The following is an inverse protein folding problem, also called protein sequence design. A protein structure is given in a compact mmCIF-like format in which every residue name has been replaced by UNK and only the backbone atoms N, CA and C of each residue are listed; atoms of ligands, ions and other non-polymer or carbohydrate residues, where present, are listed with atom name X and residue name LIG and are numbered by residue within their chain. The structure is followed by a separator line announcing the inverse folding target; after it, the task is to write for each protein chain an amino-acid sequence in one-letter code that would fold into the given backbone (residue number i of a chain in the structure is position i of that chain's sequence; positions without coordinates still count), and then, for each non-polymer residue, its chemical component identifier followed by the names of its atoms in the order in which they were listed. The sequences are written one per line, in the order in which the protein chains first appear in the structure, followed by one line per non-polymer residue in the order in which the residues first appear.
data_IF_066253350623
#
_entry.id   IF_066253350623
#
_cell.length_a   1.000
_cell.length_b   1.000
_cell.length_c   1.000
_cell.angle_alpha   90.00
_cell.angle_beta   90.00
_cell.angle_gamma   90.00
#
_symmetry.space_group_name_H-M   'P 1'
#
loop_
_entity.id
_entity.type
_entity.pdbx_description
1 polymer ?
#
# COMPACT_ATOMS: atom_id res chain seq x y z
N UNK A 1 -4.90 -3.99 22.08
CA UNK A 1 -3.73 -3.94 21.00
C UNK A 1 -4.14 -2.64 20.63
N UNK A 2 -2.60 -2.06 20.43
CA UNK A 2 -2.36 -0.85 19.74
C UNK A 2 -2.40 -1.08 18.27
N UNK A 3 -3.50 -0.50 17.56
CA UNK A 3 -2.93 -0.40 16.31
C UNK A 3 -2.22 1.32 15.55
N UNK A 4 -1.34 1.05 14.76
CA UNK A 4 -0.74 2.26 14.57
C UNK A 4 -1.14 2.83 12.49
N UNK A 5 -1.10 4.01 12.26
CA UNK A 5 -1.15 4.01 10.87
C UNK A 5 -0.30 4.97 10.58
N UNK A 6 0.14 4.32 9.26
CA UNK A 6 1.49 5.22 8.42
C UNK A 6 0.84 5.68 6.92
N UNK A 7 0.71 6.90 6.94
CA UNK A 7 0.17 7.25 5.74
C UNK A 7 0.39 7.28 4.28
N UNK A 8 -0.30 7.37 3.27
CA UNK A 8 0.07 6.82 2.41
C UNK A 8 -0.72 7.83 1.37
N UNK A 9 0.11 8.89 0.40
CA UNK A 9 0.16 10.37 -0.24
C UNK A 9 0.85 9.89 -1.64
N UNK A 10 0.73 9.08 -2.69
CA UNK A 10 1.21 9.61 -4.04
C UNK A 10 0.51 9.86 -5.06
N UNK A 11 1.65 10.31 -6.07
CA UNK A 11 1.01 10.55 -6.88
C UNK A 11 2.10 10.36 -8.36
N UNK A 12 1.36 9.28 -9.33
CA UNK A 12 2.55 8.64 -10.43
C UNK A 12 1.79 9.39 -11.68
N UNK A 13 3.16 10.03 -11.73
CA UNK A 13 2.78 10.70 -13.56
C UNK A 13 3.90 9.74 -14.35
N UNK A 14 3.94 8.91 -14.15
CA UNK A 14 5.06 7.81 -15.27
C UNK A 14 4.21 6.37 -15.50
N UNK A 15 4.59 5.61 -16.26
CA UNK A 15 4.11 4.43 -16.46
C UNK A 15 4.80 3.45 -15.87
N UNK A 16 5.87 3.70 -15.15
CA UNK A 16 6.53 2.53 -14.33
C UNK A 16 6.30 2.56 -12.91
N UNK A 17 6.28 1.84 -12.22
CA UNK A 17 6.06 1.25 -10.88
C UNK A 17 6.78 1.83 -10.05
N UNK A 18 6.63 3.07 -9.24
CA UNK A 18 6.56 3.33 -7.98
C UNK A 18 6.88 3.33 -6.54
N UNK A 19 7.58 3.39 -5.74
CA UNK A 19 7.42 3.04 -4.49
C UNK A 19 6.66 4.19 -3.97
N UNK A 20 5.59 3.88 -2.84
CA UNK A 20 4.69 4.47 -2.16
C UNK A 20 5.10 4.84 -0.65
N UNK A 21 5.32 3.56 0.23
CA UNK A 21 5.38 3.22 1.27
C UNK A 21 6.78 2.34 1.38
N UNK A 22 7.17 2.35 2.62
CA UNK A 22 7.92 1.00 2.94
C UNK A 22 7.84 0.92 4.32
N UNK A 23 7.87 0.10 4.76
CA UNK A 23 7.68 -0.52 6.85
C UNK A 23 8.69 -1.67 6.65
N UNK A 24 9.60 -1.10 7.41
CA UNK A 24 10.54 -2.13 8.08
C UNK A 24 10.17 -2.60 9.69
N UNK A 25 10.12 -4.27 9.52
CA UNK A 25 10.11 -4.97 10.58
C UNK A 25 11.48 -4.80 11.51
N UNK A 26 12.06 -4.52 12.50
CA UNK A 26 13.35 -4.50 13.48
C UNK A 26 12.91 -5.37 14.29
N UNK A 27 14.05 -6.01 15.31
CA UNK A 27 13.92 -6.56 16.35
C UNK A 27 13.17 -5.75 17.76
N UNK A 28 13.25 -4.86 17.61
CA UNK A 28 12.70 -3.61 18.54
C UNK A 28 11.17 -3.06 17.79
N UNK A 29 10.96 -3.32 17.07
CA UNK A 29 9.67 -3.24 16.94
C UNK A 29 9.42 -4.40 15.12
N UNK A 30 8.77 -5.51 15.88
CA UNK A 30 8.52 -5.86 14.58
C UNK A 30 6.91 -5.86 14.77
N UNK A 31 6.57 -5.97 12.99
CA UNK A 31 5.90 -5.41 12.73
C UNK A 31 4.31 -6.62 11.76
N UNK A 32 3.29 -6.18 12.20
CA UNK A 32 2.06 -6.86 11.28
C UNK A 32 1.44 -6.08 11.11
N UNK A 33 1.47 -6.24 9.59
CA UNK A 33 0.62 -5.33 8.28
C UNK A 33 -0.70 -5.48 8.38
N UNK A 34 -1.88 -4.92 8.46
CA UNK A 34 -3.05 -5.53 8.80
C UNK A 34 -4.02 -5.47 7.94
N UNK A 35 -3.99 -4.42 7.27
CA UNK A 35 -4.44 -3.48 6.05
C UNK A 35 -3.79 -2.76 5.38
N UNK A 36 -4.43 -2.26 4.19
CA UNK A 36 -4.45 -0.56 3.50
C UNK A 36 -5.77 -0.19 3.48
N UNK A 37 -6.03 1.11 4.43
CA UNK A 37 -7.20 1.38 4.08
C UNK A 37 -6.99 2.71 2.89
N UNK A 38 -7.65 2.97 1.78
CA UNK A 38 -7.92 3.68 0.83
C UNK A 38 -9.09 4.47 0.87
N UNK A 39 -8.65 5.84 0.98
CA UNK A 39 -9.46 7.16 0.75
C UNK A 39 -10.01 7.92 -0.15
N UNK A 40 -9.10 7.42 -1.17
CA UNK A 40 -9.42 8.20 -2.25
C UNK A 40 -8.19 7.78 -3.13
N UNK A 41 -8.67 8.04 -4.70
CA UNK A 41 -7.70 8.05 -5.75
C UNK A 41 -8.48 8.69 -7.05
N UNK A 42 -7.46 9.17 -7.89
CA UNK A 42 -7.39 9.52 -8.60
C UNK A 42 -6.96 9.25 -10.20
N UNK A 43 -7.53 9.15 -11.14
CA UNK A 43 -7.27 7.65 -12.25
C UNK A 43 -7.05 6.33 -12.38
N UNK A 44 -6.99 5.58 -13.09
CA UNK A 44 -6.44 4.35 -12.78
C UNK A 44 -4.89 3.75 -12.40
N UNK A 45 -4.44 3.07 -11.47
CA UNK A 45 -3.61 2.57 -11.02
C UNK A 45 -3.72 1.08 -10.42
N UNK A 46 -2.55 0.47 -10.70
CA UNK A 46 -2.30 -1.09 -9.81
C UNK A 46 -1.37 -0.09 -8.40
N UNK A 47 -2.30 -0.77 -7.40
CA UNK A 47 -1.27 -0.96 -6.22
C UNK A 47 -0.91 -2.26 -5.81
N UNK A 48 0.55 -1.99 -5.54
CA UNK A 48 0.92 -3.59 -5.23
C UNK A 48 2.19 -3.33 -4.08
N UNK A 49 1.90 -4.90 -2.90
CA UNK A 49 1.92 -5.08 -2.01
C UNK A 49 3.21 -6.39 -2.49
N UNK A 50 4.32 -6.23 -1.80
CA UNK A 50 5.40 -6.98 -1.78
C UNK A 50 5.75 -6.61 -0.08
N UNK A 51 6.46 -8.27 0.19
CA UNK A 51 7.53 -8.38 1.44
C UNK A 51 8.59 -8.37 0.41
N UNK A 52 9.11 -8.07 0.71
CA UNK A 52 11.07 -7.23 -0.09
C UNK A 52 11.00 -7.43 -1.54
N UNK A 53 11.41 -8.56 -1.95
CA UNK A 53 10.58 -8.60 -3.74
C UNK A 53 9.74 -9.53 -3.95
N UNK A 54 9.24 -10.55 -3.10
CA UNK A 54 8.11 -10.94 -3.44
C UNK A 54 6.73 -10.28 -3.25
N UNK A 55 6.47 -10.29 -4.69
CA UNK A 55 4.70 -9.83 -5.24
C UNK A 55 3.83 -10.67 -3.90
N UNK A 56 3.49 -10.01 -2.89
CA UNK A 56 1.71 -10.51 -2.50
C UNK A 56 0.38 -9.95 -3.04
N UNK A 57 0.31 -9.15 -3.92
CA UNK A 57 -0.99 -9.12 -4.37
C UNK A 57 -0.82 -7.77 -5.05
N UNK A 58 -2.01 -7.30 -5.83
CA UNK A 58 -2.25 -6.48 -6.53
C UNK A 58 -3.75 -6.10 -6.59
N UNK A 59 -3.91 -4.95 -6.37
CA UNK A 59 -5.05 -3.86 -5.85
C UNK A 59 -5.18 -3.08 -7.20
N UNK A 60 -6.14 -3.40 -8.07
CA UNK A 60 -6.45 -2.03 -8.97
C UNK A 60 -7.12 -1.13 -8.22
N UNK A 61 -7.08 0.27 -8.56
CA UNK A 61 -7.29 1.37 -8.20
C UNK A 61 -8.05 2.06 -9.13
N UNK A 62 -9.61 2.84 -8.74
CA UNK A 62 -10.12 3.81 -9.91
C UNK A 62 -11.08 3.15 -10.71
N UNK A 63 -11.99 2.09 -9.75
CA UNK A 63 -12.88 1.28 -10.24
C UNK A 63 -14.49 2.14 -10.17
N UNK A 64 -15.49 2.16 -11.11
CA UNK A 64 -16.48 3.32 -11.11
C UNK A 64 -17.36 2.96 -9.59
N UNK A 65 -17.20 1.41 -9.32
CA UNK A 65 -18.11 1.09 -8.57
C UNK A 65 -18.00 0.79 -7.08
N UNK A 66 -16.23 1.23 -6.68
CA UNK A 66 -16.03 0.75 -5.50
C UNK A 66 -16.76 2.18 -4.47
N UNK A 67 -17.00 1.97 -2.94
CA UNK A 67 -17.51 3.05 -2.72
C UNK A 67 -16.48 3.46 -1.57
N UNK A 68 -15.95 4.11 -1.39
CA UNK A 68 -14.65 4.85 -0.25
C UNK A 68 -15.26 5.17 1.33
N UNK A 69 -14.29 5.07 2.42
CA UNK A 69 -13.20 4.23 2.20
C UNK A 69 -13.49 2.72 2.01
N UNK A 70 -12.78 2.29 1.65
CA UNK A 70 -12.18 0.67 1.80
C UNK A 70 -10.95 0.52 2.97
N UNK A 71 -11.45 -1.03 3.13
CA UNK A 71 -10.51 -1.37 3.76
C UNK A 71 -9.86 -3.10 3.63
N UNK A 72 -8.70 -3.04 2.83
CA UNK A 72 -8.04 -3.85 2.29
C UNK A 72 -7.24 -5.09 3.45
N UNK A 73 -8.08 -6.08 4.06
CA UNK A 73 -6.57 -6.75 4.64
C UNK A 73 -5.79 -7.42 3.87
N UNK A 74 -4.66 -7.73 4.59
CA UNK A 74 -3.19 -8.04 3.95
C UNK A 74 -3.02 -9.03 4.94
N UNK A 75 -3.11 -8.90 6.26
CA UNK A 75 -2.60 -9.95 7.46
C UNK A 75 -1.29 -10.42 7.38
N UNK A 76 0.01 -9.58 7.35
CA UNK A 76 1.26 -9.97 6.77
C UNK A 76 2.22 -9.55 7.75
N UNK A 77 2.38 -10.61 8.26
CA UNK A 77 3.68 -11.01 9.60
C UNK A 77 4.73 -10.78 9.31
N UNK A 78 5.48 -9.97 9.20
CA UNK A 78 7.13 -9.39 8.55
C UNK A 78 8.00 -10.02 10.01
N UNK A 79 8.76 -11.22 9.24
CA UNK A 79 10.05 -11.38 9.96
C UNK A 79 10.94 -10.23 10.08
N UNK A 80 11.79 -10.41 11.37
CA UNK A 80 12.91 -9.01 11.56
C UNK A 80 13.61 -9.49 10.27
N UNK A 81 13.94 -7.74 10.27
CA UNK A 81 14.74 -7.65 8.93
C UNK A 81 14.17 -7.53 7.68
N UNK A 82 13.02 -7.75 8.05
CA UNK A 82 12.19 -7.57 6.04
C UNK A 82 11.19 -6.59 6.19
N UNK A 83 11.28 -5.85 5.15
CA UNK A 83 10.04 -4.72 4.49
C UNK A 83 9.06 -5.32 4.19
N UNK A 84 7.56 -4.53 4.32
CA UNK A 84 6.42 -4.40 3.09
C UNK A 84 6.95 -2.76 2.57
N UNK A 85 6.85 -3.35 1.05
CA UNK A 85 6.87 -2.27 -0.04
C UNK A 85 5.95 -2.39 -0.53
N UNK A 86 5.36 -1.10 -1.05
CA UNK A 86 3.67 -0.67 -1.62
C UNK A 86 4.19 0.26 -2.74
N UNK A 87 3.97 0.02 -3.99
CA UNK A 87 4.26 0.60 -5.35
C UNK A 87 2.70 1.21 -5.74
N UNK A 88 3.03 2.01 -6.69
CA UNK A 88 1.92 2.08 -7.36
C UNK A 88 2.17 2.56 -8.76
N UNK A 89 1.79 1.82 -9.71
CA UNK A 89 1.79 1.97 -11.19
C UNK A 89 0.23 3.04 -12.07
N UNK A 90 0.82 3.47 -13.38
CA UNK A 90 -0.33 4.19 -14.03
C UNK A 90 -0.54 2.90 -15.13
N UNK A 91 -2.35 2.87 -14.88
CA UNK A 91 -2.59 1.53 -16.44
C UNK A 91 -3.08 2.65 -17.29
N UNK A 92 -3.29 3.87 -17.51
CA UNK A 92 -3.52 4.63 -18.47
C UNK A 92 -2.28 5.58 -18.58
N UNK A 93 -2.01 5.31 -19.98
CA UNK A 93 -1.00 6.37 -20.83
C UNK A 93 -1.45 8.23 -20.37
N UNK A 94 -0.30 8.82 -20.12
CA UNK A 94 -0.83 10.73 -20.06
C UNK A 94 -1.67 10.86 -19.15
N UNK A 95 -2.13 9.74 -17.79
CA UNK A 95 -2.59 10.21 -16.92
C UNK A 95 -1.51 10.13 -15.46
N UNK A 96 -1.80 10.89 -14.03
CA UNK A 96 -1.52 10.50 -13.12
C UNK A 96 -2.29 10.11 -11.89
N UNK A 97 -1.63 8.70 -12.08
CA UNK A 97 -2.27 8.10 -10.40
C UNK A 97 -2.39 8.29 -9.43
N UNK A 98 -3.23 9.19 -8.63
CA UNK A 98 -3.07 9.21 -7.01
C UNK A 98 -3.73 8.84 -6.12
N UNK A 99 -3.00 8.18 -4.52
CA UNK A 99 -3.58 7.58 -3.72
C UNK A 99 -3.48 8.31 -2.73
N UNK A 100 -4.72 8.23 -2.09
CA UNK A 100 -4.65 8.68 -0.59
C UNK A 100 -5.29 7.61 0.67
N UNK A 101 -4.26 7.61 1.43
CA UNK A 101 -4.70 6.34 2.66
C UNK A 101 -4.07 5.97 3.74
N UNK A 102 -4.29 4.93 4.37
CA UNK A 102 -2.91 4.77 4.81
C UNK A 102 -2.69 3.06 5.30
N UNK A 103 -1.59 3.03 5.94
CA UNK A 103 -1.07 1.31 5.77
C UNK A 103 -1.29 1.43 7.50
N UNK A 104 -2.77 0.20 7.88
CA UNK A 104 -2.88 -0.23 9.35
C UNK A 104 -1.86 -1.13 9.91
N UNK A 105 -1.07 -1.28 10.48
CA UNK A 105 -0.56 -2.37 11.34
C UNK A 105 -0.26 -2.28 13.09
N UNK A 106 0.53 -3.20 13.31
CA UNK A 106 0.74 -3.89 14.88
C UNK A 106 2.01 -3.89 15.09
N UNK A 107 2.38 -3.47 16.68
CA UNK A 107 4.05 -3.88 16.69
C UNK A 107 3.70 -5.28 17.50
N UNK A 108 4.03 -6.24 17.64
CA UNK A 108 4.07 -7.36 18.37
C UNK A 108 4.88 -7.49 19.21
#
# INVERSE_FOLDING_TARGET
MVFYYEPIYHENASDKEENVLELYSSREEPKTVVSIVLLGWTNEGILRVYREKEKLGEIPTGASTIQLPIEIPIDLELPEGQRAIITLQNRISGTNAKIIGYVKYIIR
#
